data_IF_787406660135
#
_entry.id   IF_787406660135
#
_cell.length_a   1.000
_cell.length_b   1.000
_cell.length_c   1.000
_cell.angle_alpha   90.00
_cell.angle_beta   90.00
_cell.angle_gamma   90.00
#
_symmetry.space_group_name_H-M   'P 1'
#
loop_
_entity.id
_entity.type
_entity.pdbx_description
1 polymer ?
#
# COMPACT_ATOMS: atom_id res chain seq x y z
N UNK A 1 -29.44 -32.13 -2.24
CA UNK A 1 -28.57 -30.98 -2.27
C UNK A 1 -28.81 -30.11 -1.50
N UNK A 2 -29.70 -29.37 -0.96
CA UNK A 2 -29.89 -28.56 -0.21
C UNK A 2 -29.00 -27.83 0.70
N UNK A 3 -28.36 -28.55 1.52
CA UNK A 3 -27.32 -28.50 2.34
C UNK A 3 -25.97 -27.24 1.88
N UNK A 4 -25.65 -28.55 0.42
CA UNK A 4 -24.65 -27.99 -0.41
C UNK A 4 -24.86 -26.45 -0.60
N UNK A 5 -26.26 -26.00 -1.20
CA UNK A 5 -26.41 -24.80 -1.89
C UNK A 5 -26.42 -24.22 -0.71
N UNK A 6 -27.36 -24.54 0.19
CA UNK A 6 -27.14 -23.62 1.65
C UNK A 6 -25.51 -23.28 1.87
N UNK A 7 -24.84 -23.85 1.74
CA UNK A 7 -23.18 -23.43 2.39
C UNK A 7 -22.55 -22.28 1.47
N UNK A 8 -22.86 -23.06 0.03
CA UNK A 8 -22.34 -21.97 -1.30
C UNK A 8 -23.18 -20.88 -1.18
N UNK A 9 -24.08 -20.68 -0.77
CA UNK A 9 -25.01 -19.49 -0.80
C UNK A 9 -24.47 -18.39 0.35
N UNK A 10 -23.95 -19.05 1.31
CA UNK A 10 -22.37 -18.73 2.24
C UNK A 10 -21.43 -18.12 2.26
N UNK A 11 -21.10 -19.12 1.37
CA UNK A 11 -19.61 -18.65 0.93
C UNK A 11 -19.56 -17.55 0.15
N UNK A 12 -20.70 -17.28 -0.69
CA UNK A 12 -20.64 -16.31 -1.69
C UNK A 12 -21.28 -15.09 -1.16
N UNK A 13 -22.18 -14.86 0.20
CA UNK A 13 -22.73 -13.67 0.60
C UNK A 13 -21.32 -13.33 1.27
N UNK A 14 -20.26 -14.36 2.32
CA UNK A 14 -19.32 -13.94 2.83
C UNK A 14 -18.26 -13.05 1.50
N UNK A 15 -17.95 -13.74 0.38
CA UNK A 15 -17.13 -13.48 -0.65
C UNK A 15 -17.65 -11.69 -1.08
N UNK A 16 -18.82 -11.26 -1.05
CA UNK A 16 -19.35 -10.50 -1.53
C UNK A 16 -19.57 -8.80 -0.66
N UNK A 17 -19.47 -9.62 0.94
CA UNK A 17 -19.40 -8.68 1.95
C UNK A 17 -17.23 -8.49 2.05
N UNK A 18 -16.70 -8.98 1.79
CA UNK A 18 -15.34 -8.82 1.87
C UNK A 18 -14.74 -7.90 0.46
N UNK A 19 -15.72 -8.70 -0.69
CA UNK A 19 -14.81 -7.65 -1.13
C UNK A 19 -15.84 -6.04 -1.45
N UNK A 20 -16.84 -5.83 -0.82
CA UNK A 20 -17.26 -4.53 -0.92
C UNK A 20 -16.34 -4.05 0.49
N UNK A 21 -16.32 -4.40 1.80
CA UNK A 21 -14.94 -3.79 2.77
C UNK A 21 -13.42 -4.06 1.83
N UNK A 22 -13.12 -4.51 1.00
CA UNK A 22 -11.95 -4.23 0.07
C UNK A 22 -12.55 -2.58 -0.81
N UNK A 23 -13.50 -2.53 -1.80
CA UNK A 23 -13.83 -1.43 -2.14
C UNK A 23 -13.70 0.04 -1.21
N UNK A 24 -14.75 -0.75 -0.32
CA UNK A 24 -14.39 0.96 0.78
C UNK A 24 -13.22 1.35 1.28
N UNK A 25 -12.11 0.69 1.77
CA UNK A 25 -10.81 0.89 1.43
C UNK A 25 -10.00 1.19 0.40
N UNK A 26 -10.26 0.67 -0.62
CA UNK A 26 -9.83 1.16 -1.51
C UNK A 26 -10.29 2.75 -2.07
N UNK A 27 -11.94 3.16 -1.62
CA UNK A 27 -12.32 4.39 -2.28
C UNK A 27 -12.52 5.28 -0.44
N UNK A 28 -11.92 4.78 0.09
CA UNK A 28 -11.59 5.64 1.23
C UNK A 28 -10.87 7.03 0.73
N UNK A 29 -10.86 7.98 0.81
CA UNK A 29 -9.82 9.35 0.19
C UNK A 29 -9.29 9.54 1.78
N UNK A 30 -8.03 9.65 1.78
CA UNK A 30 -7.30 10.75 2.40
C UNK A 30 -7.38 11.81 2.45
N UNK A 31 -7.94 12.91 3.12
CA UNK A 31 -8.14 14.17 3.47
C UNK A 31 -6.89 14.61 2.83
N UNK A 32 -6.54 15.29 1.52
CA UNK A 32 -5.24 16.17 1.02
C UNK A 32 -5.02 17.33 1.85
N UNK A 33 -6.01 18.00 2.56
CA UNK A 33 -5.45 18.83 3.56
C UNK A 33 -4.10 18.33 4.86
N UNK A 34 -4.38 17.23 4.93
CA UNK A 34 -2.93 16.54 5.98
C UNK A 34 -1.66 16.69 5.19
N UNK A 35 -1.83 16.05 4.03
CA UNK A 35 -0.90 16.18 3.11
C UNK A 35 0.16 17.28 2.92
N UNK A 36 -0.67 18.46 3.31
CA UNK A 36 -0.10 19.93 2.93
C UNK A 36 0.27 20.43 4.19
N UNK A 37 -0.24 19.80 5.03
CA UNK A 37 -0.05 20.42 6.25
C UNK A 37 0.84 20.13 7.09
N UNK A 38 1.26 18.41 6.97
CA UNK A 38 2.17 17.98 7.10
C UNK A 38 3.19 18.41 6.32
N UNK A 39 3.55 18.84 5.52
CA UNK A 39 4.78 19.23 4.18
C UNK A 39 5.26 20.53 5.25
N UNK A 40 3.99 21.30 5.15
CA UNK A 40 4.31 22.85 6.20
C UNK A 40 5.35 22.28 7.11
N UNK A 41 4.57 21.64 8.23
CA UNK A 41 5.65 21.54 9.21
C UNK A 41 6.65 20.78 9.54
N UNK A 42 6.98 19.81 8.47
CA UNK A 42 8.46 19.32 8.44
C UNK A 42 9.12 20.43 7.46
N UNK A 43 8.79 21.34 6.46
CA UNK A 43 9.14 22.61 6.56
C UNK A 43 9.68 23.69 7.54
N UNK A 44 8.63 24.13 8.69
CA UNK A 44 9.14 24.83 9.55
C UNK A 44 10.08 23.79 10.35
N UNK A 45 9.63 22.58 10.88
CA UNK A 45 10.83 21.91 11.60
C UNK A 45 12.30 21.98 11.02
N UNK A 46 12.56 21.86 10.02
CA UNK A 46 13.97 21.63 9.55
C UNK A 46 14.30 23.50 9.54
N UNK A 47 13.57 24.40 9.31
CA UNK A 47 13.87 25.32 9.76
C UNK A 47 14.48 26.11 11.24
N UNK A 48 13.76 25.48 11.56
CA UNK A 48 13.59 25.53 12.76
C UNK A 48 14.71 24.97 13.73
N UNK A 49 14.81 23.90 13.44
CA UNK A 49 16.10 22.82 14.11
C UNK A 49 17.77 23.60 13.55
N UNK A 50 17.31 23.91 12.07
CA UNK A 50 18.79 24.76 11.51
C UNK A 50 19.34 26.10 12.39
N UNK A 51 17.74 27.25 12.99
CA UNK A 51 18.03 28.31 13.67
C UNK A 51 18.70 27.83 15.20
N UNK A 52 17.95 27.12 15.81
CA UNK A 52 18.28 26.13 17.10
C UNK A 52 19.85 25.70 17.19
N UNK A 53 20.15 24.94 16.37
CA UNK A 53 21.42 24.04 16.59
C UNK A 53 22.45 25.35 16.08
N UNK A 54 22.43 26.17 15.12
CA UNK A 54 23.45 27.42 14.77
C UNK A 54 24.46 27.90 16.16
N UNK A 55 23.69 28.32 17.24
CA UNK A 55 24.50 28.66 18.16
C UNK A 55 25.32 27.71 18.60
N UNK A 56 24.79 26.66 18.27
CA UNK A 56 25.64 25.10 19.13
C UNK A 56 27.19 24.59 18.59
N UNK A 57 26.95 24.44 16.95
CA UNK A 57 27.72 24.10 15.64
C UNK A 57 27.66 25.29 14.72
N UNK A 58 27.46 26.17 14.34
CA UNK A 58 27.75 27.10 13.56
C UNK A 58 27.26 26.66 12.25
N UNK A 59 27.98 26.82 11.34
CA UNK A 59 27.24 26.62 9.94
C UNK A 59 27.37 24.71 9.76
N UNK A 60 27.31 24.11 10.59
CA UNK A 60 27.14 23.23 10.42
C UNK A 60 25.51 22.59 11.14
N UNK A 61 24.89 23.48 11.46
CA UNK A 61 23.71 23.24 11.64
C UNK A 61 22.95 22.97 10.66
N UNK A 62 23.28 23.52 9.61
CA UNK A 62 22.63 23.70 7.94
C UNK A 62 22.76 21.75 7.47
N UNK A 63 23.36 21.30 7.67
CA UNK A 63 23.66 19.42 7.77
C UNK A 63 23.13 19.50 8.54
N UNK A 64 22.78 19.45 9.68
CA UNK A 64 21.84 18.93 10.44
C UNK A 64 20.44 19.09 10.27
N UNK A 65 20.12 19.91 9.96
CA UNK A 65 18.22 20.94 9.65
C UNK A 65 18.33 20.11 8.27
N UNK A 66 18.85 20.00 7.28
CA UNK A 66 18.55 19.29 5.91
C UNK A 66 18.32 17.60 6.39
N UNK A 67 19.64 16.81 7.34
CA UNK A 67 19.69 15.91 7.12
C UNK A 67 18.07 14.86 8.13
N UNK A 68 17.84 15.82 9.25
CA UNK A 68 16.40 15.51 9.93
C UNK A 68 15.38 16.12 8.79
N UNK A 69 15.12 17.13 8.02
CA UNK A 69 14.61 17.23 6.83
C UNK A 69 14.51 16.24 6.27
N UNK A 70 15.18 15.74 5.66
CA UNK A 70 15.28 14.23 4.37
C UNK A 70 14.38 13.38 5.52
N UNK A 71 14.95 13.33 6.57
CA UNK A 71 14.21 11.67 7.36
C UNK A 71 12.93 12.09 7.17
N UNK A 72 12.00 12.89 7.89
CA UNK A 72 10.99 13.69 7.91
C UNK A 72 10.21 13.24 6.56
N UNK A 73 10.71 13.72 5.66
CA UNK A 73 10.10 14.06 4.48
C UNK A 73 10.03 12.61 3.76
N UNK A 74 11.48 12.14 3.88
CA UNK A 74 11.16 10.26 3.74
C UNK A 74 9.76 9.79 3.93
N UNK A 75 10.19 9.51 5.32
CA UNK A 75 9.14 9.17 5.88
C UNK A 75 7.53 9.42 5.60
N UNK A 76 7.47 10.47 5.53
CA UNK A 76 6.00 11.19 4.73
C UNK A 76 5.89 10.69 3.51
N UNK A 77 6.56 10.84 2.67
CA UNK A 77 6.33 9.78 1.32
C UNK A 77 6.27 8.63 1.31
N UNK A 78 6.85 7.64 2.40
CA UNK A 78 6.40 6.19 2.34
C UNK A 78 5.60 5.99 2.40
N UNK A 79 5.16 6.86 4.10
CA UNK A 79 3.58 6.58 4.38
C UNK A 79 2.57 7.27 3.47
N UNK A 80 2.68 7.89 2.25
CA UNK A 80 1.97 8.33 1.59
C UNK A 80 1.59 7.15 0.37
N UNK A 81 2.89 6.35 0.02
CA UNK A 81 3.02 5.59 -0.29
C UNK A 81 2.05 4.46 -0.43
N UNK A 82 2.04 3.82 1.29
CA UNK A 82 1.18 3.09 1.78
C UNK A 82 -0.58 3.23 1.97
N UNK A 83 -0.65 4.57 1.50
CA UNK A 83 -2.13 5.04 1.21
C UNK A 83 -2.96 4.05 1.20
N UNK A 84 -2.94 4.02 -0.39
CA UNK A 84 -3.26 3.04 -1.08
C UNK A 84 -3.22 1.79 -1.40
N UNK A 85 -2.96 0.79 -0.78
CA UNK A 85 -2.87 -0.75 -0.77
C UNK A 85 -2.99 -1.48 -2.06
N UNK A 86 -3.91 -0.73 -2.84
CA UNK A 86 -4.45 -1.71 -4.05
C UNK A 86 -3.78 -1.34 -6.09
N UNK A 87 -3.08 -0.21 -5.45
CA UNK A 87 -2.43 0.27 -6.67
C UNK A 87 -1.38 -0.62 -7.31
N UNK A 88 -1.62 -0.60 -8.05
CA UNK A 88 0.12 -1.35 -9.29
C UNK A 88 1.32 -0.77 -9.38
N UNK A 89 1.56 -0.29 -7.37
CA UNK A 89 3.08 -0.32 -7.28
C UNK A 89 3.85 -1.66 -6.90
N UNK A 90 5.47 -1.29 -7.28
CA UNK A 90 6.08 -2.38 -6.27
C UNK A 90 5.90 -2.59 -5.21
N UNK A 91 5.22 -1.54 -4.06
CA UNK A 91 5.17 -1.86 -2.55
C UNK A 91 3.30 -2.40 -2.02
N UNK A 92 2.79 -2.28 -3.55
CA UNK A 92 1.08 -2.68 -3.67
C UNK A 92 0.63 -4.23 -3.30
N UNK A 93 -0.39 -4.41 -3.40
CA UNK A 93 -0.76 -5.53 -2.87
C UNK A 93 -1.17 -6.49 -4.58
N UNK A 94 -0.08 -7.50 -4.62
CA UNK A 94 -0.60 -8.35 -6.09
C UNK A 94 -1.38 -9.14 -6.44
N UNK A 95 -2.51 -8.04 -6.91
CA UNK A 95 -4.14 -8.31 -6.93
C UNK A 95 -3.91 -9.49 -7.89
N UNK A 96 -3.28 -9.13 -8.49
CA UNK A 96 -3.29 -10.15 -10.27
C UNK A 96 -2.93 -11.53 -9.88
N UNK A 97 -1.85 -11.55 -9.45
CA UNK A 97 -1.21 -12.89 -9.17
C UNK A 97 -2.36 -13.69 -8.12
N UNK A 98 -2.60 -13.08 -7.19
CA UNK A 98 -3.46 -13.90 -6.16
C UNK A 98 -4.73 -14.05 -6.58
N UNK A 99 -5.63 -13.55 -7.51
CA UNK A 99 -6.64 -13.95 -8.45
C UNK A 99 -5.95 -14.87 -9.68
N UNK A 100 -5.06 -15.08 -10.16
CA UNK A 100 -4.39 -15.90 -10.95
C UNK A 100 -3.88 -17.56 -9.99
N UNK A 101 -3.52 -17.30 -8.99
CA UNK A 101 -3.65 -18.16 -7.86
C UNK A 101 -4.71 -18.74 -8.20
N UNK A 102 -5.61 -18.25 -7.24
CA UNK A 102 -6.83 -18.54 -7.03
C UNK A 102 -7.86 -19.29 -8.40
N UNK A 103 -7.49 -18.63 -9.72
CA UNK A 103 -8.07 -18.73 -10.53
C UNK A 103 -7.82 -20.64 -11.00
N UNK A 104 -6.23 -21.01 -11.00
CA UNK A 104 -5.67 -22.16 -11.09
C UNK A 104 -6.23 -23.16 -10.05
N UNK A 105 -6.33 -22.99 -8.95
CA UNK A 105 -6.73 -23.62 -7.67
C UNK A 105 -8.01 -23.77 -8.25
N UNK A 106 -8.90 -23.24 -8.35
CA UNK A 106 -10.34 -23.84 -8.95
C UNK A 106 -10.50 -24.25 -9.75
N UNK A 107 -9.76 -24.12 -11.07
CA UNK A 107 -9.86 -24.89 -12.35
C UNK A 107 -9.25 -26.39 -11.74
N UNK A 108 -7.73 -26.67 -11.24
CA UNK A 108 -7.69 -27.85 -11.03
C UNK A 108 -8.64 -28.40 -9.98
N UNK A 109 -9.49 -27.70 -8.81
CA UNK A 109 -10.77 -28.32 -7.93
C UNK A 109 -11.59 -29.00 -8.92
N UNK A 110 -11.56 -28.65 -10.12
CA UNK A 110 -12.89 -28.69 -10.89
C UNK A 110 -12.53 -29.56 -11.96
N UNK A 111 -11.29 -29.99 -12.05
CA UNK A 111 -10.60 -31.10 -12.97
C UNK A 111 -10.25 -30.69 -14.19
N UNK A 112 -10.16 -29.14 -14.74
CA UNK A 112 -9.73 -28.64 -15.99
C UNK A 112 -8.42 -29.09 -16.21
N UNK A 113 -8.45 -29.51 -17.61
CA UNK A 113 -7.10 -29.98 -17.80
C UNK A 113 -5.63 -28.69 -18.30
N UNK A 114 -6.61 -27.67 -19.07
CA UNK A 114 -6.24 -26.29 -19.62
C UNK A 114 -5.92 -25.38 -18.43
N UNK A 115 -4.70 -25.57 -17.71
CA UNK A 115 -4.70 -24.20 -16.72
C UNK A 115 -3.49 -23.37 -17.08
N UNK A 116 -3.93 -21.99 -16.55
CA UNK A 116 -3.59 -20.59 -16.89
C UNK A 116 -1.81 -20.70 -16.29
N UNK A 117 -1.13 -19.99 -17.12
CA UNK A 117 0.10 -20.36 -16.26
C UNK A 117 0.12 -18.95 -15.43
N UNK A 118 0.89 -19.45 -14.20
CA UNK A 118 0.98 -18.30 -12.84
C UNK A 118 1.89 -17.03 -13.63
N UNK A 119 1.81 -16.41 -12.92
CA UNK A 119 2.20 -14.72 -12.87
C UNK A 119 3.61 -15.28 -12.89
N UNK A 120 4.71 -14.41 -13.23
CA UNK A 120 5.74 -15.07 -12.95
C UNK A 120 6.21 -13.31 -12.37
N UNK A 121 7.07 -13.84 -11.40
CA UNK A 121 7.95 -11.92 -10.93
C UNK A 121 8.62 -11.65 -12.07
N UNK A 122 8.17 -10.21 -11.73
CA UNK A 122 9.48 -9.08 -12.58
C UNK A 122 10.37 -9.16 -12.15
N UNK A 123 11.68 -9.28 -12.77
CA UNK A 123 12.89 -9.26 -11.88
C UNK A 123 13.62 -9.89 -11.26
N UNK A 124 12.43 -10.83 -10.35
CA UNK A 124 12.33 -11.58 -9.32
C UNK A 124 12.62 -11.00 -8.18
N UNK A 125 12.20 -9.65 -8.34
CA UNK A 125 12.11 -8.60 -7.08
C UNK A 125 10.21 -7.99 -6.40
N UNK A 126 9.50 -8.40 -7.73
CA UNK A 126 8.05 -8.30 -7.06
C UNK A 126 7.10 -8.90 -8.59
N UNK A 127 5.58 -8.41 -8.09
CA UNK A 127 4.92 -9.39 -8.60
C UNK A 127 3.19 -8.44 -8.77
N UNK A 128 3.40 -8.05 -9.87
CA UNK A 128 2.11 -7.03 -9.68
C UNK A 128 0.50 -7.88 -10.10
#
# INVERSE_FOLDING_TARGET
DGFRFAALNRLLISFCDEMGKSERIKNTVFPPTYNFYTRIFIWILMIGTTFVFTNLVGAWSILYGTLIGYIFLTTHTIGQAIINPFDPIPNGIPLDQITRTIEISLLETIGESELPEPIKSVKGEFIM
#
